data_IF_713571182946
#
_entry.id   IF_713571182946
#
_cell.length_a   1.000
_cell.length_b   1.000
_cell.length_c   1.000
_cell.angle_alpha   90.00
_cell.angle_beta   90.00
_cell.angle_gamma   90.00
#
_symmetry.space_group_name_H-M   'P 1'
#
loop_
_entity.id
_entity.type
_entity.pdbx_description
1 polymer ?
#
# COMPACT_ATOMS: atom_id res chain seq x y z
N UNK A 1 22.62 -39.42 -18.47
CA UNK A 1 22.59 -39.89 -17.29
C UNK A 1 22.48 -38.44 -16.55
N UNK A 2 20.82 -38.78 -15.84
CA UNK A 2 20.75 -37.32 -14.97
C UNK A 2 21.77 -37.30 -13.26
N UNK A 3 22.51 -36.53 -13.60
CA UNK A 3 23.30 -35.91 -12.13
C UNK A 3 21.67 -35.51 -11.39
N UNK A 4 21.90 -36.98 -10.03
CA UNK A 4 20.44 -36.23 -9.38
C UNK A 4 21.32 -34.99 -8.83
N UNK A 5 20.08 -33.97 -7.62
CA UNK A 5 20.33 -33.05 -6.87
C UNK A 5 19.87 -33.62 -5.60
N UNK A 6 20.89 -33.53 -4.20
CA UNK A 6 20.36 -34.13 -3.15
C UNK A 6 20.78 -32.74 -2.45
N UNK A 7 19.77 -32.50 -1.29
CA UNK A 7 19.80 -31.23 -0.83
C UNK A 7 19.54 -32.16 0.33
N UNK A 8 20.65 -31.03 1.30
CA UNK A 8 21.19 -31.58 3.18
C UNK A 8 20.91 -30.25 4.17
N UNK A 9 20.85 -30.44 5.25
CA UNK A 9 20.54 -29.39 6.02
C UNK A 9 22.03 -29.25 7.10
N UNK A 10 22.88 -27.94 7.17
CA UNK A 10 23.37 -27.60 7.54
C UNK A 10 23.76 -28.50 8.75
N UNK A 11 24.87 -28.38 9.38
CA UNK A 11 25.42 -29.39 10.72
C UNK A 11 24.52 -30.02 11.03
N UNK A 12 24.27 -30.62 10.10
CA UNK A 12 23.15 -32.21 10.78
C UNK A 12 24.08 -33.64 9.62
N UNK A 13 23.51 -34.58 10.11
CA UNK A 13 24.31 -35.56 9.11
C UNK A 13 23.24 -35.71 8.29
N UNK A 14 24.47 -36.23 7.01
CA UNK A 14 23.49 -36.68 5.66
C UNK A 14 23.94 -37.64 4.66
N UNK A 15 22.65 -38.23 4.70
CA UNK A 15 23.25 -40.02 3.91
C UNK A 15 22.82 -39.85 2.79
N UNK A 16 23.92 -39.90 1.67
CA UNK A 16 23.85 -40.42 0.15
C UNK A 16 23.55 -41.63 -0.28
N UNK A 17 22.78 -42.04 -1.25
CA UNK A 17 22.18 -43.29 -1.19
C UNK A 17 23.33 -43.58 -2.63
N UNK A 18 23.52 -45.26 -2.90
CA UNK A 18 23.99 -46.27 -3.88
C UNK A 18 23.42 -46.83 -4.28
N UNK A 19 22.99 -46.58 -5.64
CA UNK A 19 21.72 -47.44 -6.06
C UNK A 19 21.98 -49.20 -6.27
N UNK A 20 22.98 -49.73 -5.87
CA UNK A 20 23.54 -50.83 -5.75
C UNK A 20 23.45 -51.79 -4.78
N UNK A 21 22.79 -51.08 -3.22
CA UNK A 21 22.63 -51.94 -2.37
C UNK A 21 21.78 -53.03 -1.77
N UNK A 22 21.55 -53.59 -3.09
CA UNK A 22 21.22 -54.47 -3.55
C UNK A 22 21.83 -56.49 -2.63
N UNK A 23 23.06 -56.56 -3.74
CA UNK A 23 24.71 -57.29 -3.93
C UNK A 23 25.27 -57.35 -2.86
N UNK A 24 25.57 -56.47 -1.54
CA UNK A 24 26.71 -56.68 -0.66
C UNK A 24 27.86 -56.64 -1.59
N UNK A 25 28.18 -55.58 -2.32
CA UNK A 25 29.35 -55.19 -3.12
C UNK A 25 29.91 -54.06 -2.73
N UNK A 26 31.17 -54.08 -2.31
CA UNK A 26 31.88 -52.69 -1.62
C UNK A 26 32.08 -51.47 -2.35
N UNK A 27 31.65 -50.62 -2.29
CA UNK A 27 31.16 -49.60 -2.88
C UNK A 27 32.07 -48.76 -1.93
N UNK A 28 33.14 -48.12 -3.79
CA UNK A 28 33.86 -46.95 -3.55
C UNK A 28 33.07 -45.34 -3.57
N UNK A 29 33.26 -44.35 -2.27
CA UNK A 29 33.06 -42.93 -3.23
C UNK A 29 34.35 -42.13 -3.04
N UNK A 30 33.50 -41.12 -4.03
CA UNK A 30 34.62 -40.63 -4.16
C UNK A 30 33.61 -38.84 -4.23
N UNK A 31 34.64 -37.80 -3.75
CA UNK A 31 34.39 -36.14 -3.75
C UNK A 31 35.04 -35.74 -5.42
N UNK A 32 34.41 -35.17 -5.75
CA UNK A 32 34.88 -34.19 -7.08
C UNK A 32 36.06 -34.80 -7.74
N UNK A 33 35.87 -36.43 -7.62
CA UNK A 33 37.24 -37.39 -8.37
C UNK A 33 38.10 -37.73 -7.22
N UNK A 34 38.20 -37.27 -5.73
CA UNK A 34 38.71 -37.53 -5.20
C UNK A 34 38.42 -38.69 -4.27
N UNK A 35 39.32 -39.63 -3.47
CA UNK A 35 39.00 -41.09 -2.68
C UNK A 35 39.09 -40.14 -1.55
N UNK A 36 39.58 -39.41 -1.15
CA UNK A 36 40.32 -38.74 0.37
C UNK A 36 38.52 -37.96 0.47
N UNK A 37 37.98 -38.34 1.66
CA UNK A 37 36.76 -36.97 2.22
C UNK A 37 37.61 -36.23 3.08
N UNK A 38 37.54 -35.46 3.43
CA UNK A 38 38.61 -34.60 4.22
C UNK A 38 38.07 -34.03 5.95
N UNK A 39 36.49 -35.10 5.97
CA UNK A 39 35.57 -35.08 7.26
C UNK A 39 34.71 -36.01 7.97
N UNK A 40 34.54 -36.30 9.02
CA UNK A 40 33.95 -37.59 9.51
C UNK A 40 32.96 -38.09 8.64
N UNK A 41 33.01 -39.29 8.61
CA UNK A 41 31.97 -40.09 7.75
C UNK A 41 32.00 -41.44 8.01
N UNK A 42 31.03 -41.76 7.82
CA UNK A 42 30.75 -43.33 7.71
C UNK A 42 30.05 -44.02 6.42
N UNK A 43 30.47 -44.79 5.87
CA UNK A 43 30.14 -45.75 5.28
C UNK A 43 29.78 -46.96 6.04
N UNK A 44 27.86 -47.25 5.11
CA UNK A 44 27.37 -48.44 6.23
C UNK A 44 27.70 -49.71 5.44
N UNK A 45 26.84 -50.74 5.86
CA UNK A 45 27.46 -51.92 5.17
C UNK A 45 26.58 -51.91 4.12
N UNK A 46 25.36 -51.51 3.84
CA UNK A 46 24.58 -51.22 2.38
C UNK A 46 25.33 -50.38 1.45
N UNK A 47 26.81 -49.79 1.67
CA UNK A 47 27.03 -48.85 0.70
C UNK A 47 27.16 -47.83 0.62
N UNK A 48 25.70 -47.15 1.97
CA UNK A 48 25.81 -45.68 1.76
C UNK A 48 26.67 -44.73 2.20
N UNK A 49 26.93 -43.55 1.93
CA UNK A 49 27.83 -42.81 2.69
C UNK A 49 26.73 -41.94 3.60
N UNK A 50 27.43 -41.78 5.05
CA UNK A 50 26.58 -41.00 6.26
C UNK A 50 27.57 -39.43 6.51
N UNK A 51 27.67 -38.38 6.03
CA UNK A 51 28.24 -37.43 6.45
C UNK A 51 28.05 -36.77 7.76
N UNK A 52 28.95 -36.76 8.80
CA UNK A 52 28.46 -36.05 10.22
C UNK A 52 28.81 -34.91 10.50
N UNK A 53 27.52 -33.95 10.66
CA UNK A 53 27.74 -32.88 10.97
C UNK A 53 27.72 -31.83 9.74
N UNK A 54 27.34 -31.97 8.55
CA UNK A 54 27.55 -32.06 7.34
C UNK A 54 27.82 -30.03 7.27
N UNK A 55 29.07 -29.64 7.17
CA UNK A 55 29.02 -28.03 6.29
C UNK A 55 29.05 -27.75 5.31
N UNK A 56 29.07 -26.62 4.74
CA UNK A 56 29.65 -25.83 2.98
C UNK A 56 30.71 -26.52 2.62
N UNK A 57 31.68 -27.31 3.36
CA UNK A 57 32.95 -28.22 3.12
C UNK A 57 32.67 -29.47 2.10
N UNK A 58 31.48 -29.80 2.64
CA UNK A 58 30.96 -31.53 2.37
C UNK A 58 30.34 -31.11 0.88
N UNK A 59 29.94 -30.29 0.38
CA UNK A 59 29.14 -29.88 -1.08
C UNK A 59 29.75 -29.62 -2.22
N UNK A 60 29.71 -30.97 -3.13
CA UNK A 60 30.27 -31.28 -4.44
C UNK A 60 29.31 -32.37 -4.91
N UNK A 61 30.20 -33.02 -5.93
CA UNK A 61 29.80 -34.08 -6.64
C UNK A 61 30.41 -35.33 -6.13
N UNK A 62 29.34 -36.74 -5.26
CA UNK A 62 29.91 -37.85 -5.09
C UNK A 62 29.47 -38.62 -5.96
N UNK A 63 30.37 -39.61 -6.39
CA UNK A 63 30.06 -40.63 -7.09
C UNK A 63 30.48 -42.17 -6.50
N UNK A 64 29.05 -42.81 -6.31
CA UNK A 64 30.16 -44.00 -5.77
C UNK A 64 30.08 -45.02 -7.02
N UNK A 65 31.03 -46.12 -7.03
CA UNK A 65 31.48 -46.97 -7.99
C UNK A 65 31.74 -48.46 -7.33
N UNK A 66 31.62 -49.63 -7.70
CA UNK A 66 31.65 -50.85 -7.52
C UNK A 66 32.89 -50.93 -7.53
N UNK A 67 33.32 -52.46 -6.85
CA UNK A 67 35.00 -53.22 -6.45
C UNK A 67 36.00 -53.02 -8.06
N UNK A 68 34.97 -53.18 -9.16
CA UNK A 68 35.40 -52.93 -10.36
C UNK A 68 35.93 -51.70 -11.11
N UNK A 69 35.07 -50.96 -10.06
CA UNK A 69 35.92 -49.26 -10.79
C UNK A 69 34.28 -48.71 -11.92
N UNK A 70 33.32 -49.64 -11.72
CA UNK A 70 31.95 -48.84 -12.66
C UNK A 70 31.55 -47.77 -11.98
N UNK A 71 31.26 -46.30 -12.27
CA UNK A 71 30.45 -45.58 -12.04
C UNK A 71 28.54 -46.37 -12.15
N UNK A 72 27.95 -46.30 -10.54
CA UNK A 72 26.75 -46.53 -9.79
C UNK A 72 26.00 -45.41 -10.11
N UNK A 73 26.12 -44.28 -9.64
CA UNK A 73 25.54 -43.31 -9.12
C UNK A 73 26.43 -41.91 -9.40
N UNK A 74 26.04 -41.17 -9.45
CA UNK A 74 26.85 -39.63 -9.08
C UNK A 74 25.21 -38.73 -8.74
N UNK A 75 25.85 -37.58 -7.35
CA UNK A 75 24.84 -37.34 -6.62
C UNK A 75 25.76 -35.96 -6.44
N UNK A 76 25.20 -34.66 -6.44
CA UNK A 76 25.29 -33.72 -6.05
C UNK A 76 24.95 -33.08 -5.04
N UNK A 77 25.79 -33.25 -3.95
CA UNK A 77 25.74 -32.43 -3.02
C UNK A 77 25.41 -30.74 -2.40
N UNK A 78 24.21 -30.15 -2.11
CA UNK A 78 24.09 -28.87 -1.70
C UNK A 78 23.13 -28.66 -0.50
N UNK A 79 23.93 -27.58 0.44
CA UNK A 79 23.43 -27.45 2.12
C UNK A 79 22.95 -26.63 2.27
N UNK A 80 22.09 -26.04 3.54
CA UNK A 80 21.23 -24.99 3.90
C UNK A 80 20.79 -25.55 4.50
N UNK A 81 19.69 -23.98 4.85
CA UNK A 81 19.06 -24.36 5.66
C UNK A 81 17.52 -24.46 5.54
N UNK A 82 16.24 -24.71 6.43
CA UNK A 82 15.15 -24.54 5.97
C UNK A 82 14.36 -23.74 6.15
N UNK A 83 13.32 -23.18 5.37
CA UNK A 83 12.68 -21.91 5.64
C UNK A 83 12.40 -21.43 6.74
N UNK A 84 12.32 -19.81 7.08
CA UNK A 84 11.96 -19.83 8.68
C UNK A 84 10.56 -18.22 8.22
N UNK A 85 10.56 -17.57 9.26
CA UNK A 85 9.59 -16.54 9.47
C UNK A 85 10.27 -15.61 8.21
N UNK A 86 9.36 -14.78 7.66
CA UNK A 86 9.62 -13.31 6.78
C UNK A 86 9.44 -12.18 7.59
N UNK A 87 10.35 -11.37 7.52
CA UNK A 87 10.01 -9.81 8.22
C UNK A 87 8.90 -9.54 6.87
N UNK A 88 7.85 -9.11 6.81
CA UNK A 88 7.17 -8.67 5.60
C UNK A 88 6.46 -6.76 6.46
N UNK A 89 6.66 -5.97 4.97
CA UNK A 89 6.12 -4.97 5.23
C UNK A 89 5.36 -4.95 4.12
N UNK A 90 4.05 -3.91 4.06
CA UNK A 90 3.49 -3.41 3.31
C UNK A 90 3.25 -2.36 2.89
N UNK A 91 2.72 -1.65 1.58
CA UNK A 91 2.67 -0.04 1.31
C UNK A 91 1.62 -0.25 0.20
N UNK A 92 0.33 0.59 0.83
CA UNK A 92 -1.02 1.02 0.64
C UNK A 92 -1.15 2.41 -0.23
N UNK A 93 -0.80 2.67 -1.36
CA UNK A 93 -0.51 4.32 -2.15
C UNK A 93 -1.77 4.50 -2.37
N UNK A 94 -2.75 3.57 -3.01
CA UNK A 94 -4.31 3.96 -3.06
C UNK A 94 -4.83 3.09 -3.42
N UNK A 95 -6.29 3.38 -3.36
CA UNK A 95 -7.30 2.08 -2.75
C UNK A 95 -7.47 0.94 -3.97
N UNK A 96 -6.25 1.03 -5.04
CA UNK A 96 -6.27 -0.11 -6.15
C UNK A 96 -5.45 -1.30 -5.96
N UNK A 97 -4.50 -0.54 -5.17
CA UNK A 97 -2.99 -1.51 -5.03
C UNK A 97 -2.73 -1.46 -3.77
N UNK A 98 -1.96 -2.75 -3.52
CA UNK A 98 -1.11 -2.92 -2.39
C UNK A 98 0.18 -3.49 -2.40
N UNK A 99 1.45 -3.09 -2.15
CA UNK A 99 2.32 -3.88 -2.44
C UNK A 99 3.35 -4.18 -1.35
N UNK A 100 3.65 -5.52 -0.73
CA UNK A 100 3.99 -6.47 0.18
C UNK A 100 5.31 -6.82 -0.28
N UNK A 101 6.33 -7.06 0.65
CA UNK A 101 8.02 -6.82 0.46
C UNK A 101 8.34 -7.77 1.77
N UNK A 102 9.26 -8.77 1.80
CA UNK A 102 9.98 -9.36 2.66
C UNK A 102 10.96 -9.79 2.47
N UNK A 103 11.41 -9.58 3.43
CA UNK A 103 13.09 -10.34 3.77
C UNK A 103 13.12 -11.19 4.90
N UNK A 104 13.98 -12.13 4.30
CA UNK A 104 14.60 -13.27 5.06
C UNK A 104 14.77 -13.45 6.39
N UNK A 105 14.19 -14.02 7.71
CA UNK A 105 15.09 -14.12 8.71
C UNK A 105 16.14 -15.04 8.90
N UNK A 106 15.97 -15.72 7.88
CA UNK A 106 17.08 -17.12 7.89
C UNK A 106 17.41 -16.94 6.38
N UNK A 107 19.25 -17.25 6.30
CA UNK A 107 19.70 -17.34 5.08
C UNK A 107 19.42 -18.84 5.18
N UNK A 108 18.98 -19.33 4.15
CA UNK A 108 18.89 -20.61 3.73
C UNK A 108 19.85 -20.90 2.98
N UNK A 109 20.28 -20.89 1.93
CA UNK A 109 21.59 -21.14 1.27
C UNK A 109 21.45 -21.73 -0.39
N UNK A 110 19.89 -21.88 -0.03
CA UNK A 110 18.90 -22.96 -0.98
C UNK A 110 18.16 -22.10 -1.98
N UNK A 111 17.88 -22.70 -3.45
CA UNK A 111 17.10 -21.92 -4.28
C UNK A 111 15.99 -21.80 -3.68
N UNK A 112 14.58 -20.57 -3.20
CA UNK A 112 13.08 -20.67 -2.97
C UNK A 112 12.75 -20.23 -3.71
N UNK A 113 11.42 -20.64 -3.66
CA UNK A 113 10.29 -20.32 -4.23
C UNK A 113 9.20 -19.67 -3.50
N UNK A 114 8.19 -18.31 -3.53
CA UNK A 114 7.43 -18.04 -2.83
C UNK A 114 5.52 -18.19 -3.65
N UNK A 115 4.99 -18.45 -2.69
CA UNK A 115 3.78 -18.69 -2.96
C UNK A 115 3.07 -17.65 -2.04
N UNK A 116 2.21 -16.67 -2.41
CA UNK A 116 1.24 -15.20 -1.58
C UNK A 116 0.33 -15.39 -2.09
N UNK A 117 -0.80 -15.01 -0.86
CA UNK A 117 -2.30 -15.12 -0.80
C UNK A 117 -2.71 -14.07 0.10
N UNK A 118 -3.79 -13.44 -0.63
CA UNK A 118 -4.38 -12.55 0.76
C UNK A 118 -5.94 -13.26 0.84
N UNK A 119 -6.93 -12.96 2.23
CA UNK A 119 -7.64 -13.06 2.38
C UNK A 119 -8.33 -12.05 3.16
N UNK A 120 -9.72 -11.30 2.65
CA UNK A 120 -10.34 -10.39 3.14
C UNK A 120 -11.33 -11.16 4.55
N UNK A 121 -11.55 -10.67 5.50
CA UNK A 121 -12.76 -11.30 6.37
C UNK A 121 -14.23 -12.10 5.84
N UNK A 122 -13.88 -13.07 5.77
CA UNK A 122 -15.11 -14.19 5.27
C UNK A 122 -14.65 -14.04 3.60
N UNK A 123 -13.64 -13.62 2.97
CA UNK A 123 -13.68 -13.38 1.41
C UNK A 123 -12.90 -14.60 1.28
N UNK A 124 -13.44 -15.03 -0.38
CA UNK A 124 -12.30 -16.29 -0.84
C UNK A 124 -10.95 -15.60 -0.82
N UNK A 125 -9.93 -16.78 -0.72
CA UNK A 125 -8.48 -16.63 -0.93
C UNK A 125 -8.24 -15.96 -2.69
N UNK A 126 -7.84 -14.58 -2.35
CA UNK A 126 -7.20 -14.46 -3.73
C UNK A 126 -5.62 -14.55 -4.01
N UNK A 127 -5.25 -14.10 -4.97
CA UNK A 127 -3.31 -14.29 -4.98
C UNK A 127 -2.49 -12.90 -4.56
N UNK A 128 -1.74 -12.76 -4.61
CA UNK A 128 -1.08 -12.17 -4.16
C UNK A 128 0.18 -12.11 -5.21
N UNK A 129 -0.16 -11.67 -6.29
CA UNK A 129 1.00 -11.65 -7.55
C UNK A 129 2.64 -11.60 -7.18
N UNK A 130 3.28 -12.64 -7.46
CA UNK A 130 4.62 -12.18 -7.31
C UNK A 130 5.02 -12.00 -8.71
N UNK A 131 6.07 -10.41 -8.01
CA UNK A 131 6.70 -10.04 -9.89
C UNK A 131 7.48 -10.76 -10.46
N UNK A 132 8.16 -11.06 -9.35
CA UNK A 132 9.23 -12.59 -9.72
C UNK A 132 10.08 -12.87 -8.48
N UNK A 133 10.80 -14.18 -8.55
CA UNK A 133 11.33 -14.86 -7.51
C UNK A 133 12.10 -13.57 -6.88
N UNK A 134 12.97 -13.50 -7.09
CA UNK A 134 14.11 -12.58 -6.84
C UNK A 134 13.73 -11.11 -6.50
N UNK A 135 12.49 -10.84 -6.67
CA UNK A 135 12.08 -9.37 -6.13
C UNK A 135 11.10 -9.42 -4.56
N UNK A 136 10.90 -10.45 -4.45
CA UNK A 136 10.81 -11.20 -2.87
C UNK A 136 9.36 -10.43 -2.63
N UNK A 137 8.75 -10.01 -3.61
CA UNK A 137 7.58 -8.53 -3.21
C UNK A 137 6.60 -9.35 -4.14
N UNK A 138 5.23 -8.94 -3.57
CA UNK A 138 3.90 -9.26 -4.55
C UNK A 138 2.55 -7.81 -4.49
N UNK A 139 2.23 -8.43 -5.40
CA UNK A 139 0.91 -7.25 -5.67
C UNK A 139 -0.23 -7.47 -5.25
N UNK A 140 -1.17 -6.75 -4.98
CA UNK A 140 -2.51 -7.10 -4.67
C UNK A 140 -3.67 -6.18 -5.47
N UNK A 141 -4.22 -6.57 -6.63
CA UNK A 141 -4.88 -5.30 -7.13
C UNK A 141 -6.37 -5.21 -6.79
N UNK A 142 -6.94 -4.09 -6.99
CA UNK A 142 -8.64 -4.29 -6.50
C UNK A 142 -8.95 -4.51 -5.17
N UNK A 143 -7.80 -4.30 -4.13
CA UNK A 143 -8.20 -5.26 -2.84
C UNK A 143 -9.92 -4.89 -2.24
N UNK A 144 -10.49 -5.07 -1.01
CA UNK A 144 -11.33 -5.17 -0.18
C UNK A 144 -11.25 -3.98 0.46
N UNK A 145 -10.65 -2.99 0.39
CA UNK A 145 -10.51 -1.83 1.63
C UNK A 145 -11.39 -1.53 2.75
N UNK A 146 -12.55 -1.62 2.73
CA UNK A 146 -13.46 -1.46 3.87
C UNK A 146 -13.91 -2.68 5.08
N UNK A 147 -13.05 -3.61 4.40
CA UNK A 147 -13.38 -4.82 5.11
C UNK A 147 -12.20 -4.66 6.40
N UNK A 148 -12.34 -5.44 7.56
CA UNK A 148 -12.20 -4.53 9.30
C UNK A 148 -10.26 -5.52 8.80
N UNK A 149 -10.69 -6.50 8.61
CA UNK A 149 -9.07 -7.31 8.67
C UNK A 149 -8.57 -7.62 7.24
N UNK A 150 -7.23 -8.08 7.22
CA UNK A 150 -7.13 -9.15 5.80
C UNK A 150 -5.75 -9.77 6.20
N UNK A 151 -5.81 -11.11 6.02
CA UNK A 151 -4.86 -11.71 6.36
C UNK A 151 -3.94 -11.74 4.99
N UNK A 152 -2.94 -11.62 4.84
CA UNK A 152 -1.47 -12.04 4.14
C UNK A 152 -0.94 -13.35 4.33
N UNK A 153 -0.85 -14.49 3.36
CA UNK A 153 -0.27 -15.60 3.69
C UNK A 153 1.17 -15.46 2.76
N UNK A 154 2.50 -15.54 3.42
CA UNK A 154 3.51 -15.62 2.41
C UNK A 154 4.16 -17.16 2.78
N UNK A 155 4.18 -17.66 1.74
CA UNK A 155 5.17 -19.39 1.86
C UNK A 155 6.73 -19.20 1.55
N UNK A 156 7.19 -19.41 1.93
CA UNK A 156 8.79 -20.07 1.41
C UNK A 156 9.05 -21.27 1.10
N UNK A 157 9.50 -21.49 0.46
CA UNK A 157 9.84 -22.99 0.02
C UNK A 157 10.82 -23.47 -0.77
N UNK A 158 11.24 -24.00 -0.01
CA UNK A 158 12.80 -24.92 -0.41
C UNK A 158 12.86 -26.16 -0.43
N UNK A 159 14.22 -26.87 -0.92
CA UNK A 159 14.29 -28.55 -0.90
C UNK A 159 13.80 -28.97 0.42
N UNK A 160 14.21 -28.03 1.58
CA UNK A 160 14.45 -28.99 2.76
C UNK A 160 12.95 -28.34 3.65
N UNK A 161 12.02 -28.11 3.19
CA UNK A 161 10.66 -27.90 3.39
C UNK A 161 10.32 -26.73 3.15
N UNK A 162 8.85 -26.43 3.80
CA UNK A 162 8.55 -24.67 3.58
C UNK A 162 7.78 -23.74 5.23
N UNK A 163 8.10 -22.80 4.81
CA UNK A 163 7.43 -21.74 6.16
C UNK A 163 6.70 -21.31 5.83
N UNK A 164 5.37 -20.74 6.71
CA UNK A 164 4.05 -19.81 6.43
C UNK A 164 4.07 -18.50 7.04
N UNK A 165 4.42 -17.29 6.74
CA UNK A 165 4.26 -16.24 7.86
C UNK A 165 2.69 -15.81 7.19
N UNK A 166 2.20 -15.13 8.63
CA UNK A 166 0.71 -14.52 8.06
C UNK A 166 0.76 -13.58 8.85
N UNK A 167 0.10 -12.21 8.14
CA UNK A 167 -0.02 -10.91 8.45
C UNK A 167 -1.27 -10.70 8.32
N UNK A 168 -1.54 -10.11 9.76
CA UNK A 168 -3.36 -9.73 9.97
C UNK A 168 -3.09 -8.19 9.64
N UNK A 169 -3.78 -7.86 8.74
CA UNK A 169 -3.46 -6.15 8.73
C UNK A 169 -4.91 -5.13 7.79
N UNK A 170 -5.04 -3.93 8.45
CA UNK A 170 -6.21 -3.27 7.91
C UNK A 170 -5.98 -2.07 7.30
N UNK A 171 -6.30 -2.31 5.64
CA UNK A 171 -5.87 -1.68 4.54
C UNK A 171 -6.15 0.07 4.19
N UNK A 172 -7.33 0.05 5.30
CA UNK A 172 -7.57 1.27 5.63
C UNK A 172 -7.13 2.32 6.29
N UNK A 173 -6.06 1.34 7.32
CA UNK A 173 -5.26 1.91 8.73
C UNK A 173 -3.79 2.02 7.46
N UNK A 174 -3.59 1.47 6.95
CA UNK A 174 -2.05 1.86 6.07
C UNK A 174 -2.54 2.34 4.95
N UNK A 175 -3.48 2.56 4.16
CA UNK A 175 -3.05 3.72 3.27
C UNK A 175 -3.01 5.11 3.55
N UNK A 176 -1.70 5.30 2.47
CA UNK A 176 -1.33 6.53 2.81
C UNK A 176 -0.74 6.82 1.36
N UNK A 177 -1.33 8.37 0.99
CA UNK A 177 -1.35 8.38 -0.34
C UNK A 177 0.39 9.26 -0.29
N UNK A 178 1.17 9.40 -1.35
CA UNK A 178 1.75 9.91 -2.37
C UNK A 178 2.36 11.37 -2.28
N UNK A 179 3.28 11.84 -1.71
CA UNK A 179 3.13 13.60 -0.92
C UNK A 179 2.68 13.93 -2.96
N UNK A 180 2.10 15.26 -2.81
CA UNK A 180 1.80 16.73 -3.45
C UNK A 180 2.79 16.56 -4.65
N UNK A 181 2.65 16.35 -5.80
CA UNK A 181 3.69 16.58 -6.96
C UNK A 181 3.64 17.82 -7.27
N UNK A 182 4.57 18.60 -8.32
CA UNK A 182 4.93 20.11 -9.38
C UNK A 182 4.45 21.22 -7.77
N UNK A 183 4.95 20.60 -6.74
CA UNK A 183 4.54 21.93 -5.97
C UNK A 183 5.38 23.15 -6.32
N UNK A 184 4.58 24.62 -6.68
CA UNK A 184 4.91 25.25 -6.92
C UNK A 184 4.94 26.51 -5.96
N UNK A 185 5.26 28.11 -5.98
CA UNK A 185 4.64 29.42 -5.13
C UNK A 185 5.02 29.90 -5.20
N UNK A 186 4.17 31.32 -5.91
CA UNK A 186 4.12 32.47 -6.86
C UNK A 186 3.50 33.54 -6.00
N UNK A 187 4.82 34.83 -6.06
CA UNK A 187 4.04 36.16 -5.33
C UNK A 187 3.09 36.65 -6.21
N UNK A 188 2.10 37.25 -5.30
CA UNK A 188 0.52 38.14 -6.47
C UNK A 188 0.75 39.05 -6.50
N UNK A 189 1.35 39.81 -7.86
CA UNK A 189 1.84 41.09 -8.17
C UNK A 189 0.66 42.38 -7.61
N UNK A 190 1.20 43.17 -7.04
CA UNK A 190 0.44 44.05 -6.10
C UNK A 190 0.54 43.79 -4.49
N UNK A 191 0.23 42.91 -4.26
CA UNK A 191 -0.28 42.61 -2.98
C UNK A 191 0.94 41.62 -2.46
N UNK A 192 2.03 42.47 -1.73
CA UNK A 192 2.68 42.01 -1.05
C UNK A 192 3.19 41.10 0.47
N UNK A 193 2.29 40.61 0.63
CA UNK A 193 1.79 39.40 1.74
C UNK A 193 1.28 38.59 0.83
N UNK A 194 1.30 38.06 0.11
CA UNK A 194 0.38 37.04 -0.78
C UNK A 194 1.39 36.18 -1.57
N UNK A 195 1.18 34.75 -1.29
CA UNK A 195 1.88 34.37 -1.90
C UNK A 195 0.44 32.92 -2.85
N UNK A 196 0.48 32.62 -3.54
CA UNK A 196 -0.43 31.49 -4.32
C UNK A 196 0.26 30.63 -4.80
N UNK A 197 0.09 29.34 -3.94
CA UNK A 197 0.67 28.23 -3.88
C UNK A 197 -0.44 26.95 -4.70
N UNK A 198 0.73 25.99 -5.73
CA UNK A 198 0.04 25.39 -6.99
C UNK A 198 0.82 23.91 -6.36
N UNK A 199 -0.19 22.65 -6.40
CA UNK A 199 0.71 21.38 -6.19
C UNK A 199 -0.65 20.31 -7.43
N UNK A 200 -0.36 19.55 -7.62
CA UNK A 200 -0.86 18.43 -8.37
C UNK A 200 -1.26 17.19 -7.25
N UNK A 201 -2.04 16.24 -7.54
CA UNK A 201 -2.14 14.85 -7.19
C UNK A 201 -1.03 14.03 -7.33
N UNK A 202 -0.60 13.29 -6.59
CA UNK A 202 0.65 12.33 -7.10
C UNK A 202 0.11 11.15 -7.99
N UNK A 203 0.92 10.90 -9.26
CA UNK A 203 0.21 10.01 -10.25
C UNK A 203 0.05 8.78 -9.60
N UNK A 204 0.58 8.44 -8.51
CA UNK A 204 -0.36 6.99 -8.09
C UNK A 204 -1.92 6.99 -7.62
N UNK A 205 -2.54 8.34 -7.12
CA UNK A 205 -3.23 8.63 -6.90
C UNK A 205 -4.60 8.45 -8.12
N UNK A 206 -4.37 9.60 -9.30
CA UNK A 206 -4.72 9.99 -10.41
C UNK A 206 -5.94 9.02 -10.73
N UNK A 207 -5.97 7.57 -10.45
CA UNK A 207 -7.30 6.87 -11.06
C UNK A 207 -8.49 6.64 -9.76
N UNK A 208 -7.98 7.03 -8.99
CA UNK A 208 -8.88 7.41 -7.72
C UNK A 208 -9.50 8.88 -7.41
N UNK A 209 -8.52 9.94 -7.63
CA UNK A 209 -8.86 11.04 -7.51
C UNK A 209 -10.38 11.66 -7.37
N UNK A 210 -11.24 10.52 -8.84
CA UNK A 210 -12.84 11.05 -8.68
C UNK A 210 -13.45 10.10 -7.47
N UNK A 211 -13.48 8.92 -7.26
CA UNK A 211 -14.02 8.46 -6.29
C UNK A 211 -13.78 8.34 -4.69
N UNK A 212 -12.46 9.22 -4.53
CA UNK A 212 -11.75 9.64 -3.31
C UNK A 212 -11.07 10.65 -3.43
N UNK A 213 -11.44 11.83 -3.41
CA UNK A 213 -11.03 12.93 -2.96
C UNK A 213 -9.47 12.81 -2.29
N UNK A 214 -8.79 13.74 -2.35
CA UNK A 214 -7.73 14.18 -1.11
C UNK A 214 -8.05 15.64 -0.62
N UNK A 215 -7.65 15.71 0.64
CA UNK A 215 -7.36 16.55 1.45
C UNK A 215 -6.14 17.19 1.83
N UNK A 216 -5.80 18.23 1.56
CA UNK A 216 -4.47 18.93 1.45
C UNK A 216 -4.06 19.83 2.70
N UNK A 217 -2.76 19.56 3.33
CA UNK A 217 -1.81 20.48 4.47
C UNK A 217 -1.09 20.78 3.74
N UNK A 218 -1.19 21.88 3.81
CA UNK A 218 0.34 22.97 3.57
C UNK A 218 0.88 23.67 4.67
N UNK A 219 2.10 23.51 4.68
CA UNK A 219 2.86 24.34 6.14
C UNK A 219 3.63 25.36 5.29
N UNK A 220 4.05 26.68 5.63
CA UNK A 220 4.71 27.47 5.77
C UNK A 220 5.37 28.55 6.71
N UNK A 221 6.47 29.08 6.61
CA UNK A 221 7.17 29.66 7.47
C UNK A 221 8.06 30.45 6.76
N UNK A 222 8.59 31.94 7.31
CA UNK A 222 9.83 32.74 6.98
C UNK A 222 11.16 31.89 7.16
N UNK A 223 12.22 32.42 6.34
CA UNK A 223 13.02 31.49 6.08
C UNK A 223 13.77 32.12 7.29
N UNK A 224 14.54 31.14 8.08
CA UNK A 224 15.16 31.49 9.38
C UNK A 224 14.57 31.51 10.77
N UNK A 225 13.09 31.55 10.43
CA UNK A 225 12.03 31.24 11.77
C UNK A 225 11.62 29.48 11.51
N UNK A 226 11.67 28.99 13.27
CA UNK A 226 11.78 27.61 13.51
C UNK A 226 9.89 27.23 13.50
N UNK A 227 9.71 28.27 13.86
CA UNK A 227 7.85 27.71 13.37
C UNK A 227 6.95 28.23 12.32
N UNK A 228 6.21 26.70 12.32
CA UNK A 228 5.80 26.61 11.26
C UNK A 228 4.03 27.38 11.64
N UNK A 229 3.44 28.32 9.89
CA UNK A 229 2.20 28.34 9.84
C UNK A 229 1.76 26.66 9.11
N UNK A 230 0.21 26.45 9.39
CA UNK A 230 -0.07 25.61 8.87
C UNK A 230 -1.70 25.69 8.14
N UNK A 231 -2.30 25.30 7.15
CA UNK A 231 -3.68 25.43 6.96
C UNK A 231 -3.88 24.09 5.63
N UNK A 232 -5.50 24.11 5.61
CA UNK A 232 -5.51 23.21 5.12
C UNK A 232 -6.64 23.30 3.94
N UNK A 233 -6.63 22.48 3.07
CA UNK A 233 -7.06 22.98 1.52
C UNK A 233 -7.55 21.39 0.87
N UNK A 234 -9.13 21.42 0.34
CA UNK A 234 -9.91 20.17 -0.69
C UNK A 234 -9.05 20.84 -2.03
N UNK A 235 -8.53 21.86 -2.53
CA UNK A 235 -8.41 22.46 -3.85
C UNK A 235 -7.14 23.18 -3.60
N UNK A 236 -6.54 23.32 -5.03
CA UNK A 236 -5.60 24.05 -5.39
C UNK A 236 -5.91 24.87 -6.47
N UNK A 237 -5.51 26.14 -6.68
CA UNK A 237 -4.15 26.75 -5.91
C UNK A 237 -4.96 26.90 -4.35
N UNK A 238 -3.95 27.41 -3.30
CA UNK A 238 -4.44 28.22 -2.19
C UNK A 238 -3.54 29.21 -2.32
N UNK A 239 -4.21 30.34 -1.46
CA UNK A 239 -3.74 31.62 -1.15
C UNK A 239 -3.31 31.85 -0.36
N UNK A 240 -2.21 31.93 0.50
CA UNK A 240 -1.51 32.41 1.72
C UNK A 240 -1.38 33.82 1.69
N UNK A 241 -2.36 34.29 2.88
CA UNK A 241 -2.54 36.46 2.53
C UNK A 241 -1.64 37.19 4.17
N UNK A 242 -1.18 35.93 4.75
CA UNK A 242 0.03 37.04 5.91
C UNK A 242 1.23 36.31 5.71
N UNK A 243 1.67 36.06 4.67
CA UNK A 243 3.37 36.01 4.32
C UNK A 243 3.98 37.33 4.79
N UNK A 244 5.19 37.31 5.08
CA UNK A 244 5.92 38.08 5.19
C UNK A 244 6.32 39.18 4.16
N UNK A 245 6.17 40.26 3.97
CA UNK A 245 6.80 40.82 3.06
C UNK A 245 8.27 41.23 2.68
N UNK A 246 8.99 40.97 1.37
CA UNK A 246 9.99 41.05 1.63
C UNK A 246 10.86 39.94 2.05
N UNK A 247 10.07 39.05 2.15
CA UNK A 247 10.90 37.83 3.08
C UNK A 247 10.69 36.53 2.23
N UNK A 248 11.75 35.61 1.79
CA UNK A 248 11.31 34.46 1.44
C UNK A 248 10.82 33.45 2.61
N UNK A 249 10.06 32.76 2.00
CA UNK A 249 9.48 30.98 2.76
C UNK A 249 9.34 30.29 2.05
N UNK A 250 9.62 29.03 3.67
CA UNK A 250 9.96 27.60 3.24
C UNK A 250 8.19 27.15 3.02
N UNK A 251 8.13 26.07 2.53
CA UNK A 251 6.59 25.67 2.27
C UNK A 251 6.77 24.33 1.77
N UNK A 252 6.14 23.41 1.94
CA UNK A 252 5.69 22.37 2.14
C UNK A 252 4.14 21.84 2.02
N UNK A 253 3.96 20.90 1.21
CA UNK A 253 2.19 20.26 0.80
C UNK A 253 2.51 18.67 1.51
N UNK A 254 1.17 18.15 1.88
CA UNK A 254 1.00 16.25 1.95
C UNK A 254 -0.12 16.48 1.80
N UNK A 255 -0.70 15.30 1.66
CA UNK A 255 -2.21 14.24 1.19
C UNK A 255 -2.83 13.99 2.62
N UNK A 256 -3.81 13.48 2.58
CA UNK A 256 -4.81 12.32 3.05
C UNK A 256 -5.92 12.09 2.29
N UNK A 257 -6.31 10.93 2.57
CA UNK A 257 -7.97 10.36 1.70
C UNK A 257 -8.93 10.92 2.64
N UNK A 258 -9.65 12.21 1.96
CA UNK A 258 -11.23 12.72 2.61
C UNK A 258 -12.10 12.04 3.24
N UNK A 259 -11.89 10.64 2.15
CA UNK A 259 -13.15 9.93 2.76
C UNK A 259 -13.15 8.72 4.02
N UNK A 260 -11.49 8.58 3.70
CA UNK A 260 -11.52 7.53 5.03
C UNK A 260 -10.53 8.28 6.20
N UNK A 261 -10.87 8.75 7.09
CA UNK A 261 -10.41 9.67 7.96
C UNK A 261 -9.29 8.94 8.74
N UNK A 262 -9.12 7.59 8.65
CA UNK A 262 -8.11 6.58 9.44
C UNK A 262 -6.95 6.58 8.56
N UNK A 263 -7.09 6.77 7.35
CA UNK A 263 -5.56 6.53 6.41
C UNK A 263 -4.82 7.84 7.02
N UNK A 264 -3.46 7.78 6.94
CA UNK A 264 -2.18 8.22 6.88
C UNK A 264 -2.22 9.64 6.40
N UNK A 265 -1.54 10.54 6.51
CA UNK A 265 -0.65 11.57 6.10
C UNK A 265 0.26 11.34 5.09
N UNK A 266 0.27 11.43 3.91
CA UNK A 266 1.66 11.05 2.82
C UNK A 266 2.84 12.33 3.69
N UNK A 267 4.17 11.47 3.52
CA UNK A 267 5.04 12.29 3.68
C UNK A 267 5.18 13.92 3.04
N UNK A 268 5.57 15.05 3.50
CA UNK A 268 5.79 16.43 3.11
C UNK A 268 6.71 16.29 1.51
N UNK A 269 5.93 17.19 0.88
CA UNK A 269 6.38 17.20 -0.35
C UNK A 269 8.06 17.60 -0.01
N UNK A 270 8.75 17.75 -1.21
CA UNK A 270 10.08 18.65 -0.82
C UNK A 270 10.19 19.97 -0.62
N UNK A 271 10.94 20.46 0.23
CA UNK A 271 11.30 21.96 0.95
C UNK A 271 10.95 22.52 -0.15
N UNK A 272 10.05 23.51 -0.59
CA UNK A 272 9.98 24.95 -1.22
C UNK A 272 10.50 26.18 -0.94
N UNK A 273 11.14 27.09 -1.71
CA UNK A 273 11.20 28.43 -1.54
C UNK A 273 10.49 29.58 -2.10
N UNK A 274 9.23 30.24 -1.65
CA UNK A 274 8.26 31.11 -2.72
C UNK A 274 8.94 32.31 -1.63
N UNK A 275 8.90 33.82 -2.69
CA UNK A 275 9.01 35.06 -2.21
C UNK A 275 7.95 35.65 -2.53
N UNK A 276 6.86 36.52 -1.74
CA UNK A 276 5.88 37.20 -2.19
C UNK A 276 6.19 38.35 -2.72
N UNK A 277 5.42 39.10 -3.55
CA UNK A 277 5.68 40.25 -4.74
C UNK A 277 6.57 41.35 -3.94
N UNK A 278 7.85 41.69 -4.20
CA UNK A 278 8.67 42.74 -3.95
C UNK A 278 8.26 43.70 -5.18
N UNK A 279 7.63 44.92 -4.93
CA UNK A 279 7.50 45.34 -6.07
C UNK A 279 9.43 46.00 -6.18
N UNK A 280 9.08 46.27 -7.50
CA UNK A 280 10.61 46.79 -8.20
C UNK A 280 10.33 48.14 -8.43
N UNK A 281 11.62 48.91 -7.47
CA UNK A 281 10.98 50.42 -8.07
C UNK A 281 11.87 50.19 -9.39
N UNK A 282 11.67 50.28 -10.03
CA UNK A 282 11.80 50.77 -11.80
C UNK A 282 12.14 52.60 -11.18
N UNK A 283 13.15 52.56 -11.25
CA UNK A 283 13.19 54.05 -12.13
C UNK A 283 13.04 54.25 -13.08
N UNK A 284 11.82 55.44 -13.59
CA UNK A 284 11.48 55.50 -14.56
C UNK A 284 13.04 56.19 -15.37
N UNK A 285 13.47 55.11 -16.48
CA UNK A 285 14.29 55.77 -17.09
C UNK A 285 13.46 56.69 -18.51
N UNK A 286 13.80 57.89 -18.18
CA UNK A 286 13.06 59.00 -19.02
C UNK A 286 13.52 58.56 -20.65
N UNK A 287 12.95 57.94 -20.91
CA UNK A 287 12.70 57.74 -22.40
C UNK A 287 12.09 58.80 -23.42
N UNK A 288 12.76 60.25 -23.18
CA UNK A 288 12.19 61.19 -24.19
C UNK A 288 11.96 60.61 -25.55
N UNK A 289 10.77 60.63 -26.11
CA UNK A 289 9.55 60.74 -27.40
C UNK A 289 9.33 62.27 -27.89
N UNK A 290 9.66 62.44 -28.95
CA UNK A 290 9.18 64.02 -29.35
C UNK A 290 7.69 63.66 -29.35
N UNK A 291 7.26 64.91 -29.40
CA UNK A 291 5.59 65.34 -29.80
C UNK A 291 5.53 65.33 -31.57
N UNK A 292 4.80 64.40 -31.76
CA UNK A 292 4.50 64.57 -33.07
C UNK A 292 2.91 65.46 -33.28
N UNK A 293 2.71 66.78 -33.36
CA UNK A 293 0.97 66.48 -33.28
C UNK A 293 0.52 66.75 -34.81
N UNK A 294 -0.35 65.79 -34.96
CA UNK A 294 -1.08 66.09 -35.48
C UNK A 294 -3.29 66.10 -35.08
N UNK A 295 -3.53 66.81 -35.04
CA UNK A 295 -4.91 67.63 -34.89
C UNK A 295 -5.88 67.25 -35.90
N UNK A 296 -6.88 66.39 -35.51
CA UNK A 296 -8.20 66.29 -36.87
C UNK A 296 -9.26 66.33 -35.90
N UNK A 297 -9.82 67.12 -34.53
CA UNK A 297 -11.27 67.27 -34.34
C UNK A 297 -11.79 66.72 -34.75
N UNK A 298 -13.27 65.71 -34.70
CA UNK A 298 -14.74 65.84 -35.04
C UNK A 298 -15.75 65.02 -33.43
N UNK A 299 -16.28 66.01 -33.36
CA UNK A 299 -16.61 65.81 -31.64
C UNK A 299 -18.38 65.12 -31.02
N UNK A 300 -19.18 64.89 -30.30
CA UNK A 300 -19.38 63.88 -30.14
C UNK A 300 -20.82 63.36 -30.22
N UNK A 301 -21.36 62.30 -29.81
CA UNK A 301 -22.94 62.32 -29.26
C UNK A 301 -23.35 61.40 -28.31
N UNK A 302 -24.12 61.60 -27.41
CA UNK A 302 -24.51 60.54 -26.31
C UNK A 302 -25.65 60.16 -26.56
N UNK A 303 -25.78 59.15 -25.29
CA UNK A 303 -27.37 59.07 -24.88
C UNK A 303 -27.67 57.25 -25.59
N UNK A 304 -27.91 56.38 -25.24
CA UNK A 304 -28.57 56.19 -23.65
C UNK A 304 -29.05 54.38 -23.46
N UNK A 305 -28.50 54.07 -22.13
CA UNK A 305 -29.57 53.03 -21.49
C UNK A 305 -30.24 51.61 -22.26
N UNK A 306 -29.62 50.38 -21.41
CA UNK A 306 -30.66 49.90 -20.85
C UNK A 306 -29.84 48.36 -20.00
N UNK A 307 -30.02 48.57 -18.72
CA UNK A 307 -30.28 47.22 -18.01
C UNK A 307 -31.24 46.28 -17.70
N UNK A 308 -30.87 45.27 -18.18
CA UNK A 308 -32.03 43.87 -18.45
C UNK A 308 -31.31 42.98 -16.86
N UNK A 309 -32.66 43.05 -15.94
CA UNK A 309 -32.32 42.14 -14.91
C UNK A 309 -32.96 40.51 -15.03
N UNK A 310 -32.59 39.72 -14.88
CA UNK A 310 -33.29 38.18 -15.17
C UNK A 310 -34.76 38.00 -13.83
N UNK A 311 -35.77 37.78 -14.74
CA UNK A 311 -36.91 37.17 -13.94
C UNK A 311 -36.54 36.11 -13.59
N UNK A 312 -36.97 35.41 -12.53
CA UNK A 312 -38.22 34.15 -12.27
C UNK A 312 -37.28 33.01 -12.02
N UNK A 313 -36.35 32.56 -11.40
CA UNK A 313 -35.91 30.91 -11.25
C UNK A 313 -37.19 31.00 -8.99
N UNK A 314 -37.85 31.62 -8.98
CA UNK A 314 -38.63 31.18 -7.71
C UNK A 314 -39.72 30.23 -7.78
N UNK A 315 -40.00 29.47 -8.90
CA UNK A 315 -41.15 28.49 -9.15
C UNK A 315 -40.40 26.98 -8.74
N UNK A 316 -39.70 26.86 -9.47
CA UNK A 316 -38.48 25.78 -9.48
C UNK A 316 -37.89 25.15 -8.45
N UNK A 317 -37.40 26.13 -7.40
CA UNK A 317 -36.97 26.04 -5.87
C UNK A 317 -38.01 25.32 -5.13
N UNK A 318 -39.44 26.13 -5.12
CA UNK A 318 -40.23 26.20 -4.18
C UNK A 318 -40.91 23.98 -4.32
N UNK A 319 -41.03 24.30 -5.61
CA UNK A 319 -41.56 22.74 -6.44
C UNK A 319 -40.17 21.35 -6.05
N UNK A 320 -39.22 22.03 -5.89
CA UNK A 320 -38.45 20.93 -5.23
C UNK A 320 -38.18 21.03 -3.81
N UNK A 321 -38.28 21.97 -2.90
CA UNK A 321 -38.64 21.71 -1.70
C UNK A 321 -40.09 21.07 -0.95
N UNK A 322 -40.88 20.97 -1.88
CA UNK A 322 -42.30 20.30 -1.51
C UNK A 322 -41.81 19.16 -2.01
N UNK A 323 -41.49 18.69 -2.90
CA UNK A 323 -40.93 17.30 -3.22
C UNK A 323 -39.80 16.72 -2.06
N UNK A 324 -38.91 17.17 -1.75
CA UNK A 324 -38.03 16.68 -1.08
C UNK A 324 -38.44 16.66 0.83
N UNK A 325 -39.62 17.73 0.93
CA UNK A 325 -40.04 17.62 2.41
C UNK A 325 -41.30 16.07 2.47
N UNK A 326 -41.79 16.03 1.43
CA UNK A 326 -42.89 14.91 1.08
C UNK A 326 -42.04 13.65 1.37
N UNK A 327 -40.72 13.21 0.72
CA UNK A 327 -40.00 12.34 0.65
C UNK A 327 -39.67 12.03 1.80
N UNK A 328 -39.27 13.17 2.61
CA UNK A 328 -38.65 12.74 4.09
C UNK A 328 -39.81 12.44 5.05
N UNK A 329 -40.95 12.76 4.95
CA UNK A 329 -42.84 12.58 5.86
C UNK A 329 -42.18 10.80 5.14
N UNK A 330 -42.22 10.78 4.26
CA UNK A 330 -42.86 9.06 3.98
C UNK A 330 -41.65 8.21 3.95
N UNK A 331 -40.14 9.02 4.03
CA UNK A 331 -39.21 7.83 4.95
C UNK A 331 -39.67 7.87 6.33
N UNK A 332 -39.65 9.21 7.03
CA UNK A 332 -39.86 8.89 8.67
C UNK A 332 -41.49 7.95 8.55
N UNK A 333 -42.27 8.26 8.28
CA UNK A 333 -43.79 7.22 8.50
C UNK A 333 -43.01 5.85 8.09
N UNK A 334 -42.30 5.27 7.22
CA UNK A 334 -42.41 4.25 6.73
C UNK A 334 -41.07 3.44 8.06
N UNK A 335 -40.30 4.30 8.95
CA UNK A 335 -39.48 4.35 9.83
C UNK A 335 -40.45 3.81 11.09
N UNK A 336 -41.09 4.61 11.24
CA UNK A 336 -42.23 4.71 12.41
C UNK A 336 -43.22 3.45 12.15
N UNK A 337 -43.47 3.21 11.25
CA UNK A 337 -44.43 1.74 11.38
C UNK A 337 -43.09 0.41 11.34
N UNK A 338 -42.02 0.54 11.02
CA UNK A 338 -41.10 -0.65 11.22
C UNK A 338 -40.85 -0.51 12.50
N UNK A 339 -40.84 0.54 13.20
CA UNK A 339 -40.41 0.63 14.51
C UNK A 339 -41.84 -0.01 15.47
N UNK A 340 -42.76 0.04 15.40
CA UNK A 340 -44.28 -0.23 15.75
C UNK A 340 -44.61 -1.52 15.76
N UNK A 341 -44.01 -2.05 14.09
CA UNK A 341 -43.90 -3.59 13.45
C UNK A 341 -43.19 -4.25 14.39
N UNK A 342 -41.85 -3.79 14.64
CA UNK A 342 -40.71 -4.24 15.84
C UNK A 342 -41.24 -4.49 17.10
N UNK A 343 -41.93 -3.36 17.65
CA UNK A 343 -42.42 -3.08 18.91
C UNK A 343 -43.46 -4.24 19.44
N UNK A 344 -44.57 -3.96 18.44
CA UNK A 344 -46.19 -5.12 18.53
C UNK A 344 -45.60 -6.21 18.21
N UNK A 345 -44.47 -7.15 17.44
CA UNK A 345 -43.87 -8.39 17.32
C UNK A 345 -42.78 -8.55 18.84
N UNK A 346 -41.95 -7.91 19.01
CA UNK A 346 -41.80 -7.83 20.78
C UNK A 346 -42.58 -7.97 21.98
N UNK A 347 -43.82 -7.15 21.57
CA UNK A 347 -44.95 -7.62 22.70
C UNK A 347 -45.72 -8.77 22.46
N UNK A 348 -46.02 -9.49 21.37
CA UNK A 348 -46.48 -10.46 20.97
C UNK A 348 -45.88 -11.90 21.72
N UNK A 349 -44.40 -11.88 21.71
CA UNK A 349 -43.14 -12.76 22.08
C UNK A 349 -43.24 -12.80 23.66
N UNK A 350 -43.42 -11.54 24.12
CA UNK A 350 -43.13 -11.29 25.73
C UNK A 350 -44.49 -11.89 26.30
N UNK A 351 -46.15 -11.49 25.29
CA UNK A 351 -47.07 -12.58 25.98
C UNK A 351 -47.10 -13.59 26.11
N UNK A 352 -46.27 -14.54 24.93
CA UNK A 352 -46.35 -15.85 24.97
C UNK A 352 -45.17 -16.40 25.71
N UNK A 353 -43.80 -15.75 25.93
CA UNK A 353 -43.47 -16.28 27.44
C UNK A 353 -44.02 -16.19 28.48
N UNK A 354 -45.36 -15.26 29.13
CA UNK A 354 -45.69 -15.13 30.04
C UNK A 354 -46.93 -16.39 30.18
N UNK A 355 -47.23 -16.62 29.09
CA UNK A 355 -48.57 -17.70 28.78
C UNK A 355 -47.69 -18.44 29.10
N UNK A 356 -46.78 -19.29 28.62
CA UNK A 356 -45.70 -20.72 28.99
C UNK A 356 -45.51 -20.86 30.12
N UNK A 357 -44.59 -20.20 31.32
CA UNK A 357 -44.50 -19.61 32.72
C UNK A 357 -45.43 -19.87 33.31
N UNK A 358 -46.53 -19.32 33.10
CA UNK A 358 -47.75 -19.72 33.73
C UNK A 358 -48.60 -21.05 34.01
N UNK A 359 -48.28 -22.06 32.73
CA UNK A 359 -48.56 -23.28 32.77
C UNK A 359 -47.69 -24.06 33.07
N UNK A 360 -46.12 -24.04 33.41
CA UNK A 360 -45.38 -24.84 34.27
C UNK A 360 -45.92 -24.73 35.90
N UNK A 361 -46.67 -23.91 36.65
CA UNK A 361 -46.73 -23.52 37.93
C UNK A 361 -47.77 -24.19 38.27
N UNK A 362 -48.78 -24.59 37.32
CA UNK A 362 -50.05 -24.87 37.74
C UNK A 362 -49.84 -27.13 37.58
N UNK A 363 -49.30 -27.79 37.81
CA UNK A 363 -48.87 -28.98 37.35
C UNK A 363 -49.02 -29.21 39.24
N UNK A 364 -49.85 -30.17 40.23
CA UNK A 364 -49.81 -30.19 41.32
C UNK A 364 -48.82 -31.77 41.45
N UNK A 365 -48.49 -32.05 42.58
CA UNK A 365 -47.25 -33.52 42.68
C UNK A 365 -48.07 -34.48 42.82
#
# INVERSE_FOLDING_TARGET
MVSDVQYGRLGSNVTLVCGAALDRTSVEWRLNRRSVLPWQHRVTSDGHLVLLHADHTAEGNYSCSDDQGFLIQTTRLRLGHPPGLLNVSCRVSNHSLVLCSWVESVKTHLPAQYHASYRGNKSQVRMCVVSSPTQRQCTITDPTMWQQYHDINITETNPLGSHTTILMVKLHELLQPDPPEAVTAVGVVGYPMVLRVYWRYPASWLHDAVPFPLVFQLRYRPVGSSVWSTVESKASPLLITDALAGHAHQLQVRAQDEINPDSQWSDWSPLLQGCPWSGGAAEPTEETFPVDYNDSDTDPSTADTKSENPEDDGGSMLILLALFTGIILALASSLLVLMWVRQWRRDNVTKQELTSMVKMKSMPI
#
